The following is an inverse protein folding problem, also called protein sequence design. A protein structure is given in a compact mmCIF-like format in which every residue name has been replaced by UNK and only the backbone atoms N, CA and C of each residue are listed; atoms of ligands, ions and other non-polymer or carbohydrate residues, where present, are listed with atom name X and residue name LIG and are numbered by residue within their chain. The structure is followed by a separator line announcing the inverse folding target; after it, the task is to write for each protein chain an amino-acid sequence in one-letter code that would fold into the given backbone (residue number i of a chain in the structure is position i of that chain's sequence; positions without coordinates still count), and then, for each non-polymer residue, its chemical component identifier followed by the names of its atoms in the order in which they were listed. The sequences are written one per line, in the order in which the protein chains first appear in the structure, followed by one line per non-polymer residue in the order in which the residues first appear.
data_IF_244525160981
#
_entry.id   IF_244525160981
#
_cell.length_a   1.000
_cell.length_b   1.000
_cell.length_c   1.000
_cell.angle_alpha   90.00
_cell.angle_beta   90.00
_cell.angle_gamma   90.00
#
_symmetry.space_group_name_H-M   'P 1'
#
loop_
_entity.id
_entity.type
_entity.pdbx_description
1 polymer ?
#
# COMPACT_ATOMS: atom_id res chain seq x y z
N UNK A 1 -67.98 -13.20 35.47
CA UNK A 1 -68.75 -12.01 35.17
C UNK A 1 -67.21 -12.51 34.57
N UNK A 2 -67.04 -11.99 32.94
CA UNK A 2 -65.96 -12.04 31.72
C UNK A 2 -65.41 -10.95 31.96
N UNK A 3 -64.13 -10.12 32.33
CA UNK A 3 -63.60 -9.14 31.84
C UNK A 3 -63.43 -9.35 30.13
N UNK A 4 -64.30 -8.45 29.86
CA UNK A 4 -63.81 -8.39 27.91
C UNK A 4 -62.32 -7.39 27.95
N UNK A 5 -61.48 -7.91 27.72
CA UNK A 5 -60.26 -7.35 27.58
C UNK A 5 -60.17 -6.54 26.24
N UNK A 6 -60.30 -5.12 26.24
CA UNK A 6 -60.27 -3.94 24.98
C UNK A 6 -59.00 -4.33 24.40
N UNK A 7 -58.88 -5.07 23.34
CA UNK A 7 -57.49 -4.96 22.56
C UNK A 7 -57.63 -3.72 21.69
N UNK A 8 -56.83 -2.67 21.51
CA UNK A 8 -56.82 -1.41 20.74
C UNK A 8 -56.39 -2.46 19.64
N UNK A 9 -57.03 -2.13 18.39
CA UNK A 9 -56.96 -2.20 17.04
C UNK A 9 -55.98 -1.09 16.32
N UNK A 10 -54.86 -1.61 16.01
CA UNK A 10 -53.90 -0.45 15.57
C UNK A 10 -54.76 0.02 14.14
N UNK A 11 -54.78 1.32 13.73
CA UNK A 11 -54.91 1.54 12.42
C UNK A 11 -54.03 1.60 11.48
N UNK A 12 -54.45 1.51 10.21
CA UNK A 12 -53.42 1.51 8.81
C UNK A 12 -53.00 2.84 8.53
N UNK A 13 -53.54 3.96 9.03
CA UNK A 13 -52.70 5.19 9.37
C UNK A 13 -51.83 5.36 10.09
N UNK A 14 -51.75 4.73 11.44
CA UNK A 14 -50.73 4.73 12.68
C UNK A 14 -49.85 3.66 11.84
N UNK A 15 -49.93 2.83 11.29
CA UNK A 15 -48.94 1.84 10.99
C UNK A 15 -48.27 2.84 9.49
N UNK A 16 -49.02 3.41 8.73
CA UNK A 16 -48.08 4.14 7.51
C UNK A 16 -47.45 5.11 8.12
N UNK A 17 -48.19 6.52 8.53
CA UNK A 17 -47.00 7.27 9.59
C UNK A 17 -45.84 6.75 10.21
N UNK A 18 -45.71 5.59 11.52
CA UNK A 18 -44.14 5.19 11.26
C UNK A 18 -43.74 4.47 10.22
N UNK A 19 -43.79 3.73 9.88
CA UNK A 19 -43.04 3.04 8.38
C UNK A 19 -42.75 4.25 7.49
N UNK A 20 -43.07 5.34 7.94
CA UNK A 20 -42.87 6.82 7.25
C UNK A 20 -41.89 7.28 7.51
N UNK A 21 -41.49 7.97 8.83
CA UNK A 21 -41.25 7.95 9.99
C UNK A 21 -39.60 7.27 9.69
N UNK A 22 -39.25 6.08 10.03
CA UNK A 22 -38.34 5.39 10.01
C UNK A 22 -38.19 5.15 8.44
N UNK A 23 -38.58 4.94 7.41
CA UNK A 23 -38.24 5.76 5.66
C UNK A 23 -37.45 7.05 5.89
N UNK A 24 -37.60 7.89 6.16
CA UNK A 24 -36.89 9.13 6.45
C UNK A 24 -35.59 8.92 7.14
N UNK A 25 -35.58 8.36 8.37
CA UNK A 25 -34.55 7.95 9.19
C UNK A 25 -33.49 7.40 8.69
N UNK A 26 -34.08 6.71 7.60
CA UNK A 26 -32.99 5.60 6.86
C UNK A 26 -32.55 5.94 6.17
N UNK A 27 -33.27 6.61 5.25
CA UNK A 27 -32.66 7.62 3.82
C UNK A 27 -31.70 8.15 4.45
N UNK A 28 -31.13 9.01 5.63
CA UNK A 28 -30.36 9.84 5.95
C UNK A 28 -29.53 9.19 6.58
N UNK A 29 -29.58 8.32 7.25
CA UNK A 29 -28.77 7.15 8.31
C UNK A 29 -27.87 6.37 7.27
N UNK A 30 -28.14 5.51 6.55
CA UNK A 30 -27.34 4.69 5.16
C UNK A 30 -26.73 5.36 4.66
N UNK A 31 -26.29 6.72 4.18
CA UNK A 31 -25.21 7.23 3.50
C UNK A 31 -24.08 8.09 4.27
N UNK A 32 -24.75 7.98 5.35
CA UNK A 32 -24.03 8.85 6.87
C UNK A 32 -23.00 7.73 7.28
N UNK A 33 -23.28 6.40 7.23
CA UNK A 33 -22.90 5.25 7.83
C UNK A 33 -21.67 4.93 7.17
N UNK A 34 -22.43 4.97 5.44
CA UNK A 34 -21.07 4.50 4.71
C UNK A 34 -19.56 5.50 4.74
N UNK A 35 -19.70 6.98 4.66
CA UNK A 35 -18.63 7.72 5.43
C UNK A 35 -18.24 7.25 6.06
N UNK A 36 -18.76 7.31 7.50
CA UNK A 36 -17.75 7.10 8.49
C UNK A 36 -17.23 5.59 8.46
N UNK A 37 -17.68 4.65 7.95
CA UNK A 37 -17.09 3.81 7.88
C UNK A 37 -15.78 3.62 6.97
N UNK A 38 -15.69 4.88 5.40
CA UNK A 38 -14.76 5.11 4.91
C UNK A 38 -13.61 5.89 5.39
N UNK A 39 -13.72 7.16 6.41
CA UNK A 39 -13.01 7.70 7.56
C UNK A 39 -12.20 6.56 8.35
N UNK A 40 -13.08 5.77 9.10
CA UNK A 40 -12.08 4.66 9.75
C UNK A 40 -11.46 4.19 9.58
N UNK A 41 -11.65 3.53 7.93
CA UNK A 41 -10.49 2.94 7.80
C UNK A 41 -9.12 3.79 7.32
N UNK A 42 -9.58 4.88 6.40
CA UNK A 42 -8.36 5.71 6.30
C UNK A 42 -7.77 6.49 7.25
N UNK A 43 -8.00 6.11 8.61
CA UNK A 43 -7.52 6.45 9.55
C UNK A 43 -6.83 5.57 10.55
N UNK A 44 -7.46 4.40 10.54
CA UNK A 44 -6.64 2.95 10.37
C UNK A 44 -5.70 2.99 9.77
N UNK A 45 -5.83 3.00 8.41
CA UNK A 45 -4.57 3.17 7.12
C UNK A 45 -3.33 4.47 7.87
N UNK A 46 -3.81 5.60 8.36
CA UNK A 46 -2.66 6.13 8.51
C UNK A 46 -2.17 5.98 10.20
N UNK A 47 -2.99 4.99 10.72
CA UNK A 47 -2.26 4.40 12.30
C UNK A 47 -1.43 3.68 11.84
N UNK A 48 -1.90 2.55 10.67
CA UNK A 48 -0.91 1.39 10.69
C UNK A 48 0.69 2.23 9.86
N UNK A 49 0.26 3.07 8.83
CA UNK A 49 2.06 3.95 8.47
C UNK A 49 2.26 4.24 9.55
N UNK A 50 2.02 5.15 10.76
CA UNK A 50 2.41 5.70 11.90
C UNK A 50 3.24 4.76 12.71
N UNK A 51 2.57 3.02 13.01
CA UNK A 51 3.36 1.86 13.54
C UNK A 51 4.97 1.66 12.51
N UNK A 52 4.72 1.86 10.93
CA UNK A 52 5.66 0.98 10.26
C UNK A 52 6.61 2.50 10.36
N UNK A 53 6.31 3.81 10.31
CA UNK A 53 7.32 4.84 10.87
C UNK A 53 7.97 4.20 11.96
N UNK A 54 7.25 4.20 13.14
CA UNK A 54 8.02 3.65 14.69
C UNK A 54 9.31 2.58 14.47
N UNK A 55 8.65 1.34 12.99
CA UNK A 55 9.54 0.13 13.23
C UNK A 55 10.99 0.54 11.85
N UNK A 56 10.44 1.47 10.92
CA UNK A 56 11.61 2.01 10.33
C UNK A 56 12.28 2.57 11.44
N UNK A 57 12.43 3.33 12.13
CA UNK A 57 13.11 4.11 12.85
C UNK A 57 14.33 3.54 13.79
N UNK A 58 12.88 2.60 14.27
CA UNK A 58 13.49 1.17 15.16
C UNK A 58 15.16 0.04 14.65
N UNK A 59 14.56 0.28 12.99
CA UNK A 59 15.53 -0.89 12.40
C UNK A 59 16.70 0.30 11.74
N UNK A 60 16.50 1.55 11.66
CA UNK A 60 17.52 2.62 11.28
C UNK A 60 18.34 2.32 12.63
N UNK A 61 18.49 2.75 13.80
CA UNK A 61 18.77 2.93 15.08
C UNK A 61 19.71 1.72 15.22
N UNK A 62 19.34 0.73 14.62
CA UNK A 62 19.91 -0.67 14.81
C UNK A 62 20.91 -1.29 13.81
N UNK A 63 20.46 -0.72 12.75
CA UNK A 63 21.56 -0.88 11.13
C UNK A 63 22.25 0.65 10.26
N UNK A 64 21.78 1.52 10.75
CA UNK A 64 22.17 2.96 10.81
C UNK A 64 21.70 3.67 9.57
N UNK A 65 20.88 2.97 8.75
CA UNK A 65 20.39 3.63 7.81
C UNK A 65 18.36 2.88 7.61
N UNK A 66 17.80 3.48 6.67
CA UNK A 66 16.22 2.62 6.04
C UNK A 66 16.76 1.97 5.63
N UNK A 67 15.75 0.57 5.10
CA UNK A 67 15.87 -0.76 4.26
C UNK A 67 16.33 0.24 2.88
N UNK A 68 16.89 -0.74 1.88
CA UNK A 68 16.96 -0.40 0.65
C UNK A 68 15.51 -0.29 -0.17
N UNK A 69 15.14 0.25 -1.33
CA UNK A 69 14.44 -0.08 -2.19
C UNK A 69 14.29 -0.57 -3.43
N UNK A 70 15.60 -0.11 -3.93
CA UNK A 70 15.90 -0.88 -4.92
C UNK A 70 16.15 -2.19 -5.59
N UNK A 71 15.72 -2.12 -7.08
CA UNK A 71 14.97 -3.40 -7.06
C UNK A 71 16.37 -4.53 -7.54
N UNK A 72 16.28 -5.41 -7.46
CA UNK A 72 17.47 -6.51 -7.20
C UNK A 72 16.96 -7.91 -7.94
N UNK A 73 18.00 -8.82 -8.39
CA UNK A 73 17.63 -9.93 -9.16
C UNK A 73 18.20 -10.86 -8.21
N UNK A 74 17.24 -11.72 -7.97
CA UNK A 74 18.44 -13.15 -7.38
C UNK A 74 19.08 -13.46 -8.19
N UNK A 75 20.11 -14.50 -7.58
CA UNK A 75 21.14 -15.59 -8.98
C UNK A 75 20.26 -16.33 -9.53
N UNK A 76 19.31 -17.28 -8.87
CA UNK A 76 18.82 -18.85 -9.28
C UNK A 76 17.87 -18.81 -8.48
N UNK A 77 16.54 -19.28 -8.63
CA UNK A 77 15.88 -19.02 -10.07
C UNK A 77 15.98 -17.62 -9.79
N UNK A 78 15.76 -16.97 -11.33
CA UNK A 78 15.99 -15.43 -11.55
C UNK A 78 14.79 -14.82 -10.91
N UNK A 79 15.15 -14.01 -10.15
CA UNK A 79 13.76 -13.70 -9.32
C UNK A 79 13.64 -12.14 -9.52
N UNK A 80 13.04 -11.38 -9.01
CA UNK A 80 13.00 -9.69 -8.74
C UNK A 80 12.56 -9.74 -6.93
N UNK A 81 13.18 -8.60 -6.67
CA UNK A 81 12.74 -8.38 -5.48
C UNK A 81 13.21 -7.49 -5.31
N UNK A 82 11.75 -6.17 -4.96
CA UNK A 82 10.93 -4.92 -5.02
C UNK A 82 11.09 -4.33 -3.36
N UNK A 83 11.13 -3.20 -3.58
CA UNK A 83 11.43 -2.02 -2.32
C UNK A 83 9.67 -2.72 -1.05
N UNK A 84 8.37 -2.88 -1.39
CA UNK A 84 7.48 -3.50 -1.03
C UNK A 84 8.33 -4.67 0.18
N UNK A 85 8.67 -6.01 -0.69
CA UNK A 85 9.37 -7.17 -0.34
C UNK A 85 10.05 -6.98 0.65
N UNK A 86 11.53 -5.85 0.54
CA UNK A 86 12.37 -5.65 1.21
C UNK A 86 11.93 -4.80 2.73
N UNK A 87 10.99 -4.22 2.22
CA UNK A 87 10.05 -3.43 3.80
C UNK A 87 9.53 -4.40 4.75
N UNK A 88 9.00 -5.67 3.81
CA UNK A 88 8.58 -6.94 4.94
C UNK A 88 9.82 -7.23 5.51
N UNK A 89 10.98 -7.75 4.52
CA UNK A 89 11.86 -8.03 5.49
C UNK A 89 12.72 -7.52 6.22
N UNK A 90 13.21 -6.51 6.00
CA UNK A 90 13.51 -5.48 7.10
C UNK A 90 12.51 -5.59 8.71
N UNK A 91 11.22 -5.41 8.44
CA UNK A 91 10.23 -5.40 9.51
C UNK A 91 10.19 -6.44 10.05
N UNK A 92 10.25 -7.72 9.32
CA UNK A 92 9.71 -8.91 10.04
C UNK A 92 10.89 -10.09 9.72
N UNK A 93 11.43 -9.89 8.72
CA UNK A 93 12.02 -11.44 8.26
C UNK A 93 11.50 -11.92 7.46
N UNK A 94 12.43 -13.18 6.83
CA UNK A 94 11.80 -13.54 5.23
C UNK A 94 10.88 -14.65 6.13
N UNK A 95 11.25 -15.22 6.80
CA UNK A 95 10.61 -16.57 8.58
C UNK A 95 9.74 -15.66 9.24
N UNK A 96 9.56 -14.40 9.28
CA UNK A 96 8.80 -13.59 9.93
C UNK A 96 9.45 -13.93 11.54
N UNK A 97 10.82 -14.09 11.97
CA UNK A 97 11.58 -14.45 13.13
C UNK A 97 12.47 -13.02 13.58
N UNK A 98 12.65 -12.29 12.64
CA UNK A 98 13.17 -10.76 13.13
C UNK A 98 14.32 -10.65 11.56
N UNK A 99 15.00 -9.69 11.34
CA UNK A 99 15.81 -8.89 10.12
C UNK A 99 17.29 -10.02 10.25
N UNK A 100 18.08 -10.57 9.78
CA UNK A 100 19.05 -10.80 9.86
C UNK A 100 20.19 -9.77 9.32
N UNK A 101 21.30 -9.60 10.33
CA UNK A 101 21.89 -8.23 9.45
C UNK A 101 23.20 -9.09 8.53
N UNK A 102 23.36 -9.99 8.22
CA UNK A 102 23.46 -10.55 6.38
C UNK A 102 23.13 -10.73 5.47
N UNK A 103 21.87 -10.65 5.69
CA UNK A 103 20.81 -10.03 3.95
C UNK A 103 21.82 -9.36 3.14
N UNK A 104 21.65 -10.40 2.06
CA UNK A 104 21.79 -9.87 0.99
C UNK A 104 20.58 -8.78 0.27
N UNK A 105 19.88 -8.49 0.65
CA UNK A 105 18.34 -8.12 0.13
C UNK A 105 18.05 -9.00 -1.02
N UNK A 106 18.32 -10.43 -1.29
CA UNK A 106 18.08 -11.08 -1.80
C UNK A 106 16.81 -12.35 -1.32
N UNK A 107 15.93 -12.68 -2.21
CA UNK A 107 14.16 -13.52 -2.49
C UNK A 107 14.96 -14.58 -1.37
N UNK A 108 15.87 -15.45 -2.19
CA UNK A 108 16.43 -16.50 -1.78
C UNK A 108 18.27 -16.77 -0.74
N UNK A 109 17.94 -15.63 0.26
CA UNK A 109 19.92 -15.27 1.03
C UNK A 109 19.83 -16.66 2.20
N UNK A 110 20.45 -17.64 1.86
CA UNK A 110 21.18 -18.15 2.38
C UNK A 110 21.36 -17.35 3.75
N UNK A 111 21.84 -16.27 4.09
CA UNK A 111 21.60 -15.62 5.72
C UNK A 111 20.29 -16.07 6.50
N UNK A 112 19.17 -16.63 5.60
CA UNK A 112 18.09 -17.01 6.63
C UNK A 112 17.80 -18.56 7.21
N UNK A 113 19.04 -19.05 7.18
CA UNK A 113 19.21 -20.32 8.08
C UNK A 113 18.47 -20.70 9.33
N UNK A 114 18.34 -21.80 9.63
CA UNK A 114 17.40 -22.57 11.00
C UNK A 114 18.78 -22.29 12.14
N UNK A 115 19.87 -21.95 11.76
CA UNK A 115 21.07 -22.61 12.80
C UNK A 115 20.82 -21.60 13.96
N UNK A 116 21.27 -22.08 15.19
CA UNK A 116 21.24 -20.90 16.69
C UNK A 116 22.03 -19.68 16.68
N UNK A 117 23.23 -19.69 15.50
CA UNK A 117 24.39 -18.38 15.90
C UNK A 117 23.24 -17.28 14.39
N UNK A 118 22.62 -17.88 13.50
CA UNK A 118 22.06 -16.73 12.55
C UNK A 118 20.80 -16.20 13.41
N UNK A 119 19.72 -17.51 14.29
CA UNK A 119 18.80 -16.82 14.76
C UNK A 119 19.35 -15.76 16.15
N UNK A 120 20.16 -15.98 16.83
CA UNK A 120 20.51 -15.08 17.72
C UNK A 120 21.25 -13.61 17.46
N UNK A 121 21.75 -13.53 16.04
CA UNK A 121 21.82 -12.03 15.14
C UNK A 121 21.13 -11.72 14.67
N UNK A 122 20.17 -11.96 14.58
CA UNK A 122 18.74 -11.47 14.10
C UNK A 122 18.18 -10.16 15.33
N UNK A 123 17.75 -9.36 14.76
CA UNK A 123 16.99 -8.13 15.47
C UNK A 123 15.52 -8.04 14.80
N UNK A 124 14.87 -7.27 15.61
CA UNK A 124 13.18 -7.46 15.67
C UNK A 124 12.70 -8.44 15.62
N UNK A 125 11.49 -8.90 15.18
CA UNK A 125 10.80 -8.46 14.64
C UNK A 125 10.43 -6.56 15.08
N UNK A 126 10.20 -5.94 14.44
CA UNK A 126 10.23 -4.64 14.81
C UNK A 126 8.24 -4.53 14.51
N UNK A 127 7.68 -5.21 13.91
CA UNK A 127 5.89 -4.97 14.03
C UNK A 127 5.65 -6.58 14.76
N UNK A 128 4.50 -6.15 15.33
CA UNK A 128 4.03 -7.23 16.05
C UNK A 128 2.89 -7.81 15.18
N UNK A 129 3.14 -9.00 14.86
CA UNK A 129 2.65 -10.06 13.32
C UNK A 129 0.89 -10.34 13.86
N UNK A 130 0.64 -9.80 15.17
CA UNK A 130 -0.70 -10.30 15.33
C UNK A 130 -1.40 -9.10 14.87
N UNK A 131 -1.00 -7.78 15.04
CA UNK A 131 -1.54 -7.02 14.71
C UNK A 131 -1.36 -6.48 13.16
N UNK A 132 -0.58 -7.07 12.46
CA UNK A 132 0.11 -6.45 10.73
C UNK A 132 -0.79 -7.86 9.68
N UNK A 133 -1.04 -6.99 8.87
CA UNK A 133 -1.66 -7.38 7.63
C UNK A 133 -0.11 -7.79 6.52
N UNK A 134 0.46 -8.88 6.91
CA UNK A 134 1.34 -9.61 6.42
C UNK A 134 0.93 -10.76 5.29
N UNK A 135 1.10 -10.63 4.51
CA UNK A 135 0.91 -11.88 3.00
C UNK A 135 2.07 -12.80 2.31
N UNK A 136 2.41 -13.66 2.11
CA UNK A 136 3.02 -13.78 1.16
C UNK A 136 2.65 -13.66 -0.37
N UNK A 137 3.65 -13.17 -0.90
CA UNK A 137 3.25 -12.35 -2.72
C UNK A 137 2.61 -13.47 -3.48
N UNK A 138 2.61 -15.22 -3.29
CA UNK A 138 2.00 -15.97 -3.73
C UNK A 138 1.26 -16.08 -3.45
N UNK A 139 0.32 -15.84 -2.35
CA UNK A 139 -0.89 -15.63 -1.53
C UNK A 139 -2.07 -14.70 -2.45
N UNK A 140 -1.41 -13.48 -2.47
CA UNK A 140 -2.26 -12.32 -3.56
C UNK A 140 -2.49 -12.24 -4.64
N UNK A 141 -1.74 -13.04 -5.59
CA UNK A 141 -1.24 -13.00 -6.78
C UNK A 141 -1.32 -14.56 -7.82
N UNK A 142 -2.27 -14.95 -8.46
CA UNK A 142 -1.92 -16.31 -8.96
C UNK A 142 -0.95 -16.46 -9.70
N UNK A 143 0.04 -15.42 -10.63
CA UNK A 143 0.55 -14.97 -11.05
C UNK A 143 2.05 -13.91 -10.88
N UNK A 144 2.78 -14.19 -10.28
CA UNK A 144 3.79 -13.27 -9.83
C UNK A 144 4.75 -13.00 -10.45
N UNK A 145 4.30 -12.58 -12.13
CA UNK A 145 5.88 -12.71 -12.80
C UNK A 145 6.85 -13.02 -12.60
N UNK A 146 8.30 -11.86 -12.73
CA UNK A 146 9.60 -12.18 -12.02
C UNK A 146 9.52 -11.69 -10.59
N UNK A 147 8.55 -11.68 -10.14
CA UNK A 147 8.76 -11.67 -8.43
C UNK A 147 8.79 -12.38 -7.94
N UNK A 148 9.44 -12.95 -6.53
CA UNK A 148 9.87 -13.87 -5.71
C UNK A 148 8.66 -13.78 -4.79
N UNK A 149 7.27 -14.83 -4.97
CA UNK A 149 6.59 -15.56 -4.79
C UNK A 149 6.47 -15.71 -3.39
N UNK A 150 7.09 -16.44 -2.96
CA UNK A 150 7.51 -16.73 -1.83
C UNK A 150 7.62 -16.34 -0.08
N UNK A 151 7.98 -14.56 -0.41
CA UNK A 151 8.33 -13.38 0.17
C UNK A 151 6.99 -13.18 0.52
N UNK A 152 7.46 -12.30 1.79
CA UNK A 152 6.52 -11.23 2.56
C UNK A 152 6.34 -9.98 1.77
N UNK A 153 4.97 -9.51 2.01
CA UNK A 153 4.29 -8.27 2.12
C UNK A 153 3.38 -7.45 3.12
N UNK A 154 3.87 -6.26 3.13
CA UNK A 154 2.89 -4.90 3.99
C UNK A 154 1.86 -5.28 3.17
N UNK A 155 0.29 -5.39 3.44
CA UNK A 155 -0.89 -5.21 2.98
C UNK A 155 -1.56 -3.99 3.78
N UNK A 156 -2.42 -3.23 3.04
CA UNK A 156 -3.05 -2.61 3.57
C UNK A 156 -4.43 -2.78 4.54
N UNK A 157 -5.02 -1.81 5.45
CA UNK A 157 -6.16 -2.45 6.21
C UNK A 157 -7.60 -2.36 5.14
N UNK A 158 -7.65 -2.26 3.65
CA UNK A 158 -8.69 -1.73 2.51
C UNK A 158 -9.65 -3.21 2.86
N UNK A 159 -8.57 -4.74 2.81
CA UNK A 159 -9.11 -6.19 2.38
C UNK A 159 -9.76 -5.94 0.99
N UNK A 160 -9.47 -5.25 -0.14
CA UNK A 160 -9.95 -5.57 -1.42
C UNK A 160 -10.06 -6.42 -2.31
N UNK A 161 -8.99 -7.23 -1.65
CA UNK A 161 -8.33 -8.29 -2.48
C UNK A 161 -8.73 -9.93 -1.67
N UNK A 162 -8.96 -11.11 -2.32
CA UNK A 162 -9.32 -12.63 -2.32
C UNK A 162 -7.58 -13.07 -2.59
N UNK A 163 -7.67 -13.73 -1.60
CA UNK A 163 -6.20 -14.59 -1.50
C UNK A 163 -6.73 -15.39 -1.98
N UNK A 164 -5.72 -16.39 -2.38
CA UNK A 164 -5.76 -17.85 -2.60
C UNK A 164 -5.59 -18.91 -1.45
N UNK A 165 -5.36 -18.37 -0.23
CA UNK A 165 -5.64 -18.99 0.92
C UNK A 165 -6.99 -18.98 1.44
N UNK A 166 -7.18 -19.92 2.28
CA UNK A 166 -8.79 -20.01 2.77
C UNK A 166 -8.41 -20.43 4.26
N UNK A 167 -9.56 -20.07 4.81
CA UNK A 167 -9.74 -19.66 6.14
C UNK A 167 -10.08 -21.59 6.58
N UNK A 168 -9.93 -21.35 8.20
CA UNK A 168 -10.60 -23.05 8.04
C UNK A 168 -11.74 -23.78 7.80
N UNK A 169 -12.84 -22.70 7.46
CA UNK A 169 -14.03 -22.98 6.57
C UNK A 169 -13.98 -23.04 4.88
N UNK A 170 -13.27 -22.92 4.66
CA UNK A 170 -12.49 -23.29 2.99
C UNK A 170 -13.41 -21.87 2.68
N UNK A 171 -13.12 -20.68 3.50
CA UNK A 171 -13.69 -19.26 2.60
C UNK A 171 -12.24 -18.54 2.39
N UNK A 172 -12.02 -18.37 1.09
CA UNK A 172 -11.20 -17.35 0.79
C UNK A 172 -10.53 -16.24 1.87
N UNK A 173 -9.53 -16.24 2.40
CA UNK A 173 -9.26 -14.70 2.99
C UNK A 173 -9.14 -13.52 1.83
N UNK A 174 -9.05 -12.27 2.95
CA UNK A 174 -9.32 -11.31 2.41
C UNK A 174 -7.80 -10.22 2.84
N UNK A 175 -7.18 -10.12 1.85
CA UNK A 175 -6.42 -9.16 2.29
C UNK A 175 -6.12 -7.34 1.28
N UNK A 176 -5.77 -6.89 1.98
CA UNK A 176 -5.95 -5.32 1.24
C UNK A 176 -4.46 -6.01 -0.07
N UNK A 177 -3.77 -4.10 -0.53
CA UNK A 177 -3.01 -4.08 -1.72
C UNK A 177 -1.89 -4.00 -1.01
N UNK A 178 -0.99 -4.72 -1.15
CA UNK A 178 0.71 -4.55 -0.92
C UNK A 178 0.84 -2.87 -1.02
N UNK A 179 1.57 -2.75 0.28
CA UNK A 179 2.06 -0.72 0.92
C UNK A 179 3.27 -0.78 -0.04
N UNK A 180 3.53 0.14 -0.69
CA UNK A 180 4.52 0.44 -1.71
C UNK A 180 5.38 1.12 -0.54
N UNK A 181 7.10 1.14 -0.61
CA UNK A 181 7.96 1.96 -0.28
C UNK A 181 9.22 2.50 -1.00
N UNK A 182 9.77 3.25 -1.10
CA UNK A 182 10.49 4.00 -2.13
C UNK A 182 11.31 4.55 -0.83
N UNK A 183 12.47 4.40 -0.58
CA UNK A 183 13.96 4.82 0.09
C UNK A 183 14.23 5.97 -0.90
N UNK A 184 14.44 7.40 -0.03
CA UNK A 184 15.20 8.58 -0.94
C UNK A 184 16.38 8.15 -1.05
N UNK A 185 16.87 8.53 -2.28
CA UNK A 185 18.73 8.64 -2.56
C UNK A 185 18.67 9.88 -2.17
N UNK A 186 19.44 9.97 -1.44
CA UNK A 186 19.86 10.93 0.03
C UNK A 186 20.75 11.85 -0.82
N UNK A 187 21.80 11.12 -1.53
CA UNK A 187 22.91 11.69 -2.43
C UNK A 187 22.61 12.67 -3.94
N UNK A 188 21.04 12.24 -4.30
CA UNK A 188 20.62 12.44 -5.34
C UNK A 188 19.96 14.03 -5.14
N UNK A 189 19.87 15.18 -6.10
CA UNK A 189 18.98 16.40 -6.19
C UNK A 189 18.32 16.40 -7.54
N UNK A 190 18.12 15.23 -7.91
CA UNK A 190 17.82 15.51 -9.20
C UNK A 190 16.24 14.91 -8.72
N UNK A 191 14.79 15.51 -9.07
CA UNK A 191 13.56 15.18 -8.69
C UNK A 191 12.86 16.01 -10.18
N UNK A 192 13.41 17.21 -11.05
CA UNK A 192 12.97 17.64 -12.12
C UNK A 192 12.80 16.40 -13.17
N UNK A 193 11.20 16.24 -13.66
CA UNK A 193 11.61 16.04 -14.85
C UNK A 193 12.01 16.48 -15.82
N UNK A 194 12.24 17.74 -15.96
CA UNK A 194 12.88 18.56 -17.35
C UNK A 194 13.73 17.92 -17.21
N UNK A 195 14.88 17.71 -16.49
CA UNK A 195 16.16 17.20 -16.03
C UNK A 195 16.26 15.87 -17.09
N UNK A 196 16.82 15.84 -18.24
CA UNK A 196 17.03 14.25 -18.63
C UNK A 196 17.98 13.82 -18.51
N UNK A 197 18.09 12.58 -17.81
CA UNK A 197 18.73 11.31 -16.86
C UNK A 197 18.58 10.15 -17.51
N UNK A 198 19.48 9.59 -18.37
CA UNK A 198 19.57 8.27 -18.93
C UNK A 198 19.31 7.13 -17.83
N UNK A 199 19.67 7.45 -17.18
CA UNK A 199 19.63 6.47 -15.68
C UNK A 199 18.52 6.87 -14.43
N UNK A 200 17.57 6.02 -14.35
CA UNK A 200 16.73 6.46 -13.25
C UNK A 200 17.45 6.54 -11.81
N UNK A 201 18.59 5.82 -11.59
CA UNK A 201 19.09 5.41 -10.20
C UNK A 201 19.75 6.89 -10.03
N UNK A 202 20.21 7.51 -10.12
CA UNK A 202 20.45 9.06 -10.12
C UNK A 202 19.24 10.19 -9.12
N UNK A 203 18.22 9.68 -9.47
CA UNK A 203 16.60 10.13 -8.94
C UNK A 203 16.80 10.30 -7.42
N UNK A 204 15.60 10.96 -6.74
CA UNK A 204 15.90 10.95 -5.53
C UNK A 204 14.66 9.41 -5.03
N UNK A 205 13.99 9.60 -5.83
CA UNK A 205 13.18 8.39 -5.82
C UNK A 205 12.88 7.50 -7.07
N UNK A 206 12.83 6.57 -7.07
CA UNK A 206 13.05 5.77 -8.98
C UNK A 206 11.99 4.54 -8.46
N UNK A 207 10.83 5.51 -9.73
CA UNK A 207 9.80 4.11 -9.58
C UNK A 207 9.52 2.24 -9.88
N UNK A 208 11.23 2.04 -10.85
CA UNK A 208 11.42 0.53 -10.92
C UNK A 208 11.42 0.15 -9.90
N UNK A 209 11.57 0.38 -8.21
CA UNK A 209 11.91 -0.18 -7.29
C UNK A 209 10.60 -0.83 -7.23
N UNK A 210 9.33 -0.22 -7.47
CA UNK A 210 8.21 -1.41 -7.46
C UNK A 210 7.28 -1.24 -8.38
N UNK A 211 7.69 -1.48 -9.80
CA UNK A 211 7.31 -1.46 -10.82
C UNK A 211 6.72 -2.40 -10.85
N UNK A 212 7.39 -3.49 -11.05
CA UNK A 212 6.80 -5.12 -11.05
C UNK A 212 6.09 -5.20 -10.14
N UNK A 213 5.54 -4.81 -9.21
CA UNK A 213 4.79 -5.07 -8.37
C UNK A 213 3.38 -4.41 -8.40
N UNK A 214 3.55 -3.23 -8.80
CA UNK A 214 2.32 -2.54 -9.36
C UNK A 214 1.68 -3.32 -10.39
N UNK A 215 2.48 -3.68 -11.42
CA UNK A 215 2.31 -4.12 -12.42
C UNK A 215 1.13 -5.50 -12.61
N UNK A 216 1.72 -6.17 -11.33
CA UNK A 216 0.62 -7.20 -10.87
C UNK A 216 -1.00 -6.78 -10.27
N UNK A 217 -0.68 -5.37 -10.08
CA UNK A 217 -1.62 -4.69 -9.59
C UNK A 217 -2.40 -4.33 -10.51
N UNK A 218 -2.68 -4.67 -11.58
CA UNK A 218 -2.99 -4.71 -12.81
C UNK A 218 -4.54 -5.79 -12.97
N UNK A 219 -5.29 -5.39 -12.58
CA UNK A 219 -6.94 -5.97 -12.95
C UNK A 219 -7.37 -5.09 -14.18
N UNK A 220 -6.93 -5.75 -14.92
CA UNK A 220 -7.15 -5.49 -16.30
C UNK A 220 -8.32 -6.60 -16.55
N UNK A 221 -9.31 -5.95 -16.25
CA UNK A 221 -10.75 -6.54 -16.50
C UNK A 221 -11.00 -6.06 -17.83
N UNK A 222 -10.19 -5.51 -18.83
CA UNK A 222 -10.59 -5.65 -19.70
C UNK A 222 -9.16 -4.50 -20.78
N UNK A 223 -8.15 -5.16 -20.61
CA UNK A 223 -7.06 -4.16 -21.17
C UNK A 223 -6.86 -2.92 -21.17
N UNK A 224 -7.69 -2.44 -20.13
CA UNK A 224 -7.51 -0.61 -19.96
C UNK A 224 -6.11 -0.12 -19.72
N UNK A 225 -5.47 0.42 -20.44
CA UNK A 225 -4.61 1.40 -20.62
C UNK A 225 -5.29 2.52 -19.50
N UNK A 226 -4.63 2.83 -18.20
CA UNK A 226 -5.12 4.02 -17.40
C UNK A 226 -4.88 4.22 -16.18
N UNK A 227 -4.27 2.73 -15.81
CA UNK A 227 -3.97 2.89 -14.44
C UNK A 227 -2.41 3.29 -13.86
N UNK A 228 -2.17 4.58 -13.65
CA UNK A 228 -0.68 4.87 -13.26
C UNK A 228 -0.19 4.60 -11.97
N UNK A 229 1.20 4.36 -12.70
CA UNK A 229 2.11 4.22 -11.34
C UNK A 229 2.19 5.19 -9.89
N UNK A 230 2.04 5.44 -8.71
CA UNK A 230 1.58 6.11 -8.15
C UNK A 230 2.87 7.12 -8.32
N UNK A 231 3.61 6.90 -8.53
CA UNK A 231 4.76 8.14 -8.84
C UNK A 231 4.58 8.69 -10.61
N UNK A 232 3.66 8.29 -11.09
CA UNK A 232 3.17 8.85 -12.00
C UNK A 232 3.72 8.22 -13.44
N UNK A 233 3.76 6.68 -13.14
CA UNK A 233 4.26 6.13 -14.77
C UNK A 233 2.92 5.46 -15.09
N UNK A 234 2.62 5.71 -16.67
CA UNK A 234 1.20 4.93 -17.52
C UNK A 234 1.81 3.73 -17.65
N UNK A 235 0.72 2.63 -17.46
CA UNK A 235 1.02 1.58 -17.14
C UNK A 235 0.62 0.67 -18.84
N UNK A 236 0.15 1.62 -19.32
CA UNK A 236 -0.15 1.46 -21.03
C UNK A 236 0.86 1.84 -22.22
N UNK A 237 2.16 2.40 -21.67
CA UNK A 237 3.29 2.56 -22.85
C UNK A 237 4.75 1.83 -22.55
N UNK A 238 5.12 0.85 -22.96
CA UNK A 238 6.54 0.41 -22.89
C UNK A 238 7.47 1.14 -22.59
N UNK A 239 7.00 2.08 -22.12
CA UNK A 239 8.30 3.54 -22.06
C UNK A 239 7.79 4.30 -20.73
N UNK A 240 8.68 4.18 -19.82
CA UNK A 240 8.74 4.43 -18.92
C UNK A 240 8.65 6.21 -18.86
N UNK A 241 7.50 6.64 -19.28
CA UNK A 241 7.65 8.38 -19.46
C UNK A 241 6.84 8.80 -18.07
N UNK A 242 7.62 8.14 -16.52
CA UNK A 242 7.25 8.44 -15.21
C UNK A 242 7.27 10.11 -14.92
N UNK A 243 8.93 10.68 -15.37
CA UNK A 243 8.93 11.95 -15.04
C UNK A 243 7.93 13.00 -15.86
N UNK A 244 8.13 12.96 -17.32
CA UNK A 244 7.25 13.63 -18.20
C UNK A 244 6.00 13.38 -17.95
N UNK A 245 5.12 12.69 -17.94
CA UNK A 245 3.82 12.50 -17.31
C UNK A 245 3.24 12.96 -16.34
N UNK A 246 4.11 12.56 -15.05
CA UNK A 246 3.88 12.90 -13.89
C UNK A 246 3.75 14.64 -13.89
N UNK A 247 4.87 15.36 -14.31
CA UNK A 247 4.85 16.81 -14.44
C UNK A 247 4.21 17.62 -15.12
N UNK A 248 4.54 16.51 -17.41
CA UNK A 248 3.55 17.94 -17.69
C UNK A 248 2.26 17.85 -17.46
N UNK A 249 1.75 16.64 -16.82
CA UNK A 249 0.33 16.21 -16.94
C UNK A 249 -0.28 17.04 -15.25
N UNK A 250 -0.32 18.31 -15.20
CA UNK A 250 -0.78 19.10 -14.33
C UNK A 250 -1.63 18.48 -13.31
N UNK A 251 -2.16 17.53 -13.79
CA UNK A 251 -3.20 16.63 -12.65
C UNK A 251 -2.18 15.50 -11.64
N UNK A 252 -1.24 15.45 -11.77
CA UNK A 252 -0.25 14.36 -11.78
C UNK A 252 0.67 14.86 -10.66
N UNK A 253 0.79 16.67 -11.00
CA UNK A 253 1.86 17.24 -10.26
C UNK A 253 0.93 17.88 -8.98
N UNK A 254 -0.40 18.47 -9.39
CA UNK A 254 -1.20 18.78 -8.34
C UNK A 254 -2.39 17.95 -8.16
N UNK A 255 -2.79 16.92 -8.24
CA UNK A 255 -3.41 15.82 -7.35
C UNK A 255 -4.04 15.29 -8.76
N UNK A 256 -4.92 13.93 -8.55
CA UNK A 256 -5.63 13.86 -9.60
C UNK A 256 -6.95 14.84 -9.98
N UNK A 257 -6.98 15.55 -11.13
CA UNK A 257 -8.21 16.25 -11.12
C UNK A 257 -7.99 18.05 -11.46
N UNK A 258 -6.78 18.36 -11.52
CA UNK A 258 -6.19 19.01 -12.01
C UNK A 258 -6.77 20.38 -11.07
N UNK A 259 -6.41 20.70 -9.43
CA UNK A 259 -7.84 21.31 -8.65
C UNK A 259 -6.55 21.68 -7.26
N UNK A 260 -5.39 21.30 -7.53
CA UNK A 260 -3.84 21.36 -6.48
C UNK A 260 -4.05 20.79 -5.07
N UNK A 261 -4.94 19.75 -5.14
CA UNK A 261 -5.34 18.78 -3.63
C UNK A 261 -4.67 18.05 -3.92
N UNK A 262 -3.36 17.80 -4.44
CA UNK A 262 -2.21 17.19 -3.17
C UNK A 262 -2.31 15.90 -3.46
N UNK A 263 -2.54 15.09 -4.28
CA UNK A 263 -2.00 12.90 -4.73
C UNK A 263 -0.81 13.45 -4.81
N UNK A 264 0.00 14.15 -5.65
CA UNK A 264 1.31 13.79 -5.97
C UNK A 264 2.31 13.70 -4.84
N UNK A 265 3.74 13.34 -5.11
CA UNK A 265 4.80 13.16 -4.00
C UNK A 265 4.98 14.42 -3.76
N UNK A 266 5.04 15.24 -5.08
CA UNK A 266 5.53 16.99 -4.88
C UNK A 266 5.36 17.51 -3.64
N UNK A 267 6.28 18.55 -2.90
CA UNK A 267 6.00 18.90 -1.84
C UNK A 267 5.51 20.62 -2.50
N UNK A 268 4.45 21.06 -2.68
CA UNK A 268 3.53 21.89 -2.91
C UNK A 268 4.03 23.33 -2.48
N UNK A 269 4.94 22.94 -1.14
CA UNK A 269 5.12 24.12 0.12
C UNK A 269 7.04 24.90 -1.22
N UNK A 270 7.08 24.15 -1.80
CA UNK A 270 8.40 24.36 -2.05
C UNK A 270 8.09 24.74 -3.98
N UNK A 271 8.42 25.91 -4.24
CA UNK A 271 7.87 26.48 -5.51
C UNK A 271 8.83 26.65 -6.37
N UNK A 272 10.24 27.01 -5.78
CA UNK A 272 11.62 27.40 -7.05
C UNK A 272 11.67 26.25 -7.28
N UNK A 273 11.64 25.23 -7.50
CA UNK A 273 11.90 24.02 -7.75
C UNK A 273 10.97 22.60 -7.38
N UNK A 274 10.98 21.48 -8.53
CA UNK A 274 10.15 20.49 -7.93
C UNK A 274 10.94 19.67 -7.46
N UNK A 275 10.37 19.86 -5.79
CA UNK A 275 10.64 18.76 -5.54
C UNK A 275 9.96 17.84 -4.60
N UNK A 276 10.05 16.59 -3.81
CA UNK A 276 9.36 15.67 -3.72
C UNK A 276 9.18 15.72 -1.95
N UNK A 277 8.32 15.58 -1.61
CA UNK A 277 8.06 14.84 0.24
C UNK A 277 9.08 13.75 0.46
N UNK A 278 9.26 14.12 1.85
CA UNK A 278 10.67 13.76 2.29
C UNK A 278 11.98 12.87 1.46
N UNK A 279 12.25 13.45 1.06
CA UNK A 279 13.47 13.80 0.39
C UNK A 279 14.86 13.09 1.35
N UNK A 280 14.90 13.20 2.51
CA UNK A 280 15.79 12.86 2.91
C UNK A 280 15.83 11.19 3.90
N UNK A 281 14.28 10.82 3.41
CA UNK A 281 13.66 8.89 4.01
C UNK A 281 13.65 8.42 2.73
N UNK A 282 11.64 8.34 3.20
CA UNK A 282 11.22 7.51 2.18
C UNK A 282 9.71 7.63 2.46
N UNK A 283 9.05 7.00 1.40
CA UNK A 283 7.86 7.65 1.37
C UNK A 283 7.04 5.95 1.00
N UNK A 284 5.70 5.65 1.93
CA UNK A 284 4.80 4.60 1.89
C UNK A 284 3.82 4.98 1.43
N UNK A 285 3.12 4.33 0.34
CA UNK A 285 1.62 4.50 -0.50
C UNK A 285 1.06 2.78 -0.50
N UNK A 286 -0.49 3.29 0.07
CA UNK A 286 -1.45 2.25 -0.17
C UNK A 286 -2.22 2.74 -1.36
N UNK A 287 -2.95 1.70 -1.81
CA UNK A 287 -3.81 1.95 -3.07
C UNK A 287 -5.14 2.36 -2.66
N UNK A 288 -5.13 2.56 -1.38
CA UNK A 288 -6.52 3.00 -0.81
C UNK A 288 -7.84 1.96 -0.75
N UNK A 289 -9.03 2.67 -1.22
CA UNK A 289 -10.29 1.74 -1.03
C UNK A 289 -10.63 1.29 -2.18
N UNK A 290 -9.92 1.62 -3.30
CA UNK A 290 -9.93 0.89 -4.49
C UNK A 290 -9.52 -0.02 -4.76
N UNK A 291 -8.33 -0.35 -4.24
CA UNK A 291 -7.03 -1.53 -4.50
C UNK A 291 -6.58 -0.94 -5.56
N UNK A 292 -6.20 0.16 -6.09
CA UNK A 292 -5.58 0.91 -7.42
C UNK A 292 -4.54 1.93 -7.28
N UNK A 293 -3.01 1.24 -7.63
CA UNK A 293 -2.17 2.63 -6.97
C UNK A 293 -2.19 3.73 -8.41
N UNK A 294 -1.91 5.28 -7.62
CA UNK A 294 -1.87 6.12 -8.60
C UNK A 294 -3.58 6.53 -8.81
N UNK A 295 -4.08 6.26 -7.92
CA UNK A 295 -5.78 7.15 -7.68
C UNK A 295 -5.76 7.89 -6.63
N UNK A 296 -7.09 9.00 -6.95
CA UNK A 296 -7.14 10.04 -5.83
C UNK A 296 -7.26 9.70 -4.53
N UNK A 297 -7.49 8.14 -4.18
CA UNK A 297 -7.45 7.36 -2.55
C UNK A 297 -6.52 7.06 -2.27
N UNK A 298 -5.44 6.74 -2.95
CA UNK A 298 -4.17 6.88 -2.29
C UNK A 298 -4.04 7.51 -1.00
N UNK A 299 -3.13 6.63 -0.39
CA UNK A 299 -2.93 7.54 0.89
C UNK A 299 -1.90 7.03 0.94
N UNK A 300 -0.63 8.03 1.88
CA UNK A 300 0.88 8.15 1.86
C UNK A 300 1.12 8.80 3.53
N UNK A 301 1.98 8.26 3.36
CA UNK A 301 2.76 8.98 4.89
C UNK A 301 2.96 10.43 4.92
N UNK A 302 2.75 11.23 4.49
CA UNK A 302 3.43 12.78 4.39
C UNK A 302 2.31 13.27 3.91
#
# INVERSE_FOLDING_TARGET
MIMMNNRKAFTIVELLIVVTIIALLLGILLPSIAMVRAKAKETAQKAQFATIDMALEAFKQDYGDYPPSTLTWTASPSSQYCGAQKLSEALLGLDLMGFNPNSNWQALDGAYDSTIANLQARKGPYLELAKTNVFKLGKLFNNTASLASDTNVLCDVFKVRKTIDKDNTGKLLTAGAPILYYRANTSSKIFDPNITVSDTSYRIYNYVDNDPLVQLGKLTANGSSGLMHPLGYSVSSDNPVFYNDTFKNAALLTGYGGTGTGYGIRNPKITQNVWPYRPDSYILISAGPDGYYGTADDIHNY
#
